data_IF_839913350817
#
_entry.id   IF_839913350817
#
_cell.length_a   1.000
_cell.length_b   1.000
_cell.length_c   1.000
_cell.angle_alpha   90.00
_cell.angle_beta   90.00
_cell.angle_gamma   90.00
#
_symmetry.space_group_name_H-M   'P 1'
#
loop_
_entity.id
_entity.type
_entity.pdbx_description
1 polymer ?
#
# COMPACT_ATOMS: atom_id res chain seq x y z
N UNK A 1 -8.34 6.62 -23.63
CA UNK A 1 -7.76 8.07 -22.94
C UNK A 1 -6.68 8.03 -22.20
N UNK A 2 -5.88 9.00 -22.11
CA UNK A 2 -4.90 8.93 -21.22
C UNK A 2 -5.40 9.36 -19.70
N UNK A 3 -5.04 7.98 -19.12
CA UNK A 3 -5.52 8.09 -17.53
C UNK A 3 -4.83 9.64 -16.91
N UNK A 4 -5.39 10.54 -16.16
CA UNK A 4 -4.57 11.31 -15.40
C UNK A 4 -4.04 11.13 -14.59
N UNK A 5 -3.42 9.89 -14.44
CA UNK A 5 -2.16 9.55 -13.51
C UNK A 5 -2.22 8.54 -13.79
N UNK A 6 -0.75 7.64 -14.07
CA UNK A 6 -0.12 6.45 -13.82
C UNK A 6 0.98 6.38 -12.71
N UNK A 7 1.24 5.40 -12.12
CA UNK A 7 2.61 4.51 -11.50
C UNK A 7 3.21 4.60 -12.51
N UNK A 8 4.34 5.56 -11.88
CA UNK A 8 5.80 5.13 -12.76
C UNK A 8 6.46 3.82 -11.50
N UNK A 9 6.84 3.05 -12.95
CA UNK A 9 7.83 2.07 -12.70
C UNK A 9 9.54 1.93 -12.56
N UNK A 10 9.34 3.53 -12.91
CA UNK A 10 11.19 3.50 -12.45
C UNK A 10 11.53 4.65 -11.07
N UNK A 11 10.35 4.79 -10.38
CA UNK A 11 10.20 5.52 -9.08
C UNK A 11 11.09 4.69 -8.42
N UNK A 12 12.35 4.85 -7.14
CA UNK A 12 12.90 4.65 -6.50
C UNK A 12 12.01 4.83 -4.62
N UNK A 13 12.42 3.59 -4.32
CA UNK A 13 11.74 3.80 -3.05
C UNK A 13 12.52 4.66 -1.97
N UNK A 14 11.97 5.95 -1.44
CA UNK A 14 13.05 6.58 -0.84
C UNK A 14 12.65 6.83 0.97
N UNK A 15 11.52 6.68 0.90
CA UNK A 15 11.41 6.42 2.80
C UNK A 15 10.50 6.12 3.35
N UNK A 16 10.15 5.10 4.27
CA UNK A 16 9.51 4.49 5.09
C UNK A 16 8.72 4.93 5.77
N UNK A 17 6.89 4.96 5.62
CA UNK A 17 6.02 5.80 6.44
C UNK A 17 5.75 4.94 7.68
N UNK A 18 5.66 5.66 8.89
CA UNK A 18 5.08 4.46 9.64
C UNK A 18 6.50 3.92 10.57
N UNK A 19 5.67 2.68 11.34
CA UNK A 19 6.87 1.31 11.96
C UNK A 19 7.18 0.42 10.71
N UNK A 20 8.13 -0.44 10.84
CA UNK A 20 8.20 -1.47 10.04
C UNK A 20 7.33 -2.64 10.71
N UNK A 21 7.09 -3.67 9.77
CA UNK A 21 6.12 -4.87 10.28
C UNK A 21 6.61 -5.66 11.49
N UNK A 22 8.19 -5.32 12.12
CA UNK A 22 8.82 -5.98 12.67
C UNK A 22 8.58 -5.06 14.39
N UNK A 23 8.67 -3.87 14.48
CA UNK A 23 8.36 -3.08 15.35
C UNK A 23 7.02 -2.88 15.58
N UNK A 24 6.09 -3.39 14.88
CA UNK A 24 4.65 -3.63 14.84
C UNK A 24 4.39 -4.76 15.36
N UNK A 25 5.35 -5.96 15.84
CA UNK A 25 5.06 -7.27 15.89
C UNK A 25 4.09 -8.22 14.79
N UNK A 26 3.75 -7.66 13.51
CA UNK A 26 2.90 -8.07 12.60
C UNK A 26 3.28 -8.80 11.59
N UNK A 27 4.96 -8.96 11.69
CA UNK A 27 5.56 -10.65 11.01
C UNK A 27 6.60 -10.97 12.27
N UNK A 28 6.63 -12.47 12.54
CA UNK A 28 7.40 -13.53 12.71
C UNK A 28 8.60 -13.60 12.76
N UNK A 29 9.07 -13.27 10.71
CA UNK A 29 9.94 -14.05 10.53
C UNK A 29 10.23 -12.79 9.18
N UNK A 30 12.01 -13.01 9.00
CA UNK A 30 12.26 -11.92 7.98
C UNK A 30 12.57 -11.61 6.51
N UNK A 31 11.08 -12.00 6.46
CA UNK A 31 10.30 -12.22 5.07
C UNK A 31 9.21 -10.51 5.31
N UNK A 32 10.00 -9.90 5.26
CA UNK A 32 9.22 -8.19 5.50
C UNK A 32 8.44 -8.33 4.66
N UNK A 33 7.04 -8.25 5.32
CA UNK A 33 5.69 -7.42 4.48
C UNK A 33 4.72 -7.54 6.05
N UNK A 34 3.73 -6.61 6.62
CA UNK A 34 3.49 -5.74 4.99
C UNK A 34 4.42 -4.42 5.55
N UNK A 35 4.20 -3.08 4.24
CA UNK A 35 5.32 -1.79 4.31
C UNK A 35 4.66 -0.97 3.58
N UNK A 36 4.88 0.43 3.89
CA UNK A 36 4.79 1.86 3.55
C UNK A 36 5.60 2.60 3.22
N UNK A 37 5.99 2.96 1.87
CA UNK A 37 6.85 3.58 1.33
C UNK A 37 6.11 4.83 0.77
N UNK A 38 7.16 6.20 0.47
CA UNK A 38 7.36 7.45 -0.43
C UNK A 38 8.08 6.70 -1.16
N UNK A 39 7.54 6.74 -2.69
CA UNK A 39 8.73 7.30 -3.72
C UNK A 39 9.27 8.37 -3.90
N UNK A 40 10.36 8.76 -4.97
CA UNK A 40 10.98 9.81 -5.61
C UNK A 40 10.35 10.44 -6.03
N UNK A 41 9.11 10.34 -6.79
CA UNK A 41 8.07 11.29 -7.37
C UNK A 41 6.89 11.72 -6.66
N UNK A 42 6.86 11.10 -5.27
CA UNK A 42 6.18 11.69 -4.20
C UNK A 42 4.66 10.63 -4.02
N UNK A 43 4.53 9.25 -4.95
CA UNK A 43 3.83 8.18 -4.96
C UNK A 43 4.30 7.90 -3.61
N UNK A 44 2.92 6.98 -3.14
CA UNK A 44 2.94 6.06 -1.91
C UNK A 44 2.46 4.82 -2.89
N UNK A 45 4.06 3.69 -2.48
CA UNK A 45 3.60 2.43 -2.49
C UNK A 45 3.33 1.78 -1.18
N UNK A 46 2.30 0.61 -1.32
CA UNK A 46 1.78 -0.30 -0.19
C UNK A 46 2.17 -1.55 -0.17
N UNK A 47 3.02 -2.61 0.15
CA UNK A 47 2.67 -4.15 -0.02
C UNK A 47 2.40 -4.53 1.18
N UNK A 48 1.36 -5.52 1.06
CA UNK A 48 0.12 -6.20 1.81
C UNK A 48 0.09 -7.32 1.16
N UNK A 49 -1.54 -7.95 1.40
CA UNK A 49 -1.34 -9.59 1.06
C UNK A 49 -3.07 -8.93 0.16
N UNK A 50 -2.19 -9.73 -0.99
CA UNK A 50 -3.37 -9.77 -1.96
C UNK A 50 -4.54 -10.25 -1.87
N UNK A 51 -5.63 -9.99 -1.76
CA UNK A 51 -6.95 -10.69 -1.80
C UNK A 51 -7.97 -10.03 -2.90
N UNK A 52 -7.13 -9.63 -3.99
CA UNK A 52 -7.88 -8.96 -4.94
C UNK A 52 -9.18 -10.33 -5.46
N UNK A 53 -8.83 -11.78 -6.07
CA UNK A 53 -9.70 -12.71 -5.79
C UNK A 53 -10.99 -12.86 -4.96
N UNK A 54 -10.60 -12.70 -3.55
CA UNK A 54 -11.34 -13.10 -2.42
C UNK A 54 -11.98 -12.11 -2.18
N UNK A 55 -11.56 -10.79 -2.84
CA UNK A 55 -12.75 -9.49 -2.87
C UNK A 55 -13.91 -9.19 -3.59
N UNK A 56 -13.35 -10.21 -5.42
CA UNK A 56 -13.67 -9.29 -6.08
C UNK A 56 -15.71 -9.58 -6.31
N UNK A 57 -15.88 -11.02 -5.32
CA UNK A 57 -17.19 -10.35 -5.41
C UNK A 57 -18.09 -9.99 -4.60
N UNK A 58 -17.19 -9.22 -4.01
CA UNK A 58 -17.73 -8.62 -2.83
C UNK A 58 -17.43 -7.09 -2.46
N UNK A 59 -16.85 -6.19 -3.74
CA UNK A 59 -16.10 -5.01 -3.94
C UNK A 59 -17.88 -4.16 -3.33
N UNK A 60 -17.44 -2.77 -3.12
CA UNK A 60 -18.42 -2.03 -2.87
C UNK A 60 -18.75 -1.58 -4.49
N UNK A 61 -20.26 -1.15 -4.18
CA UNK A 61 -20.61 -0.45 -5.96
C UNK A 61 -19.63 0.67 -6.54
N UNK A 62 -18.83 1.32 -6.08
CA UNK A 62 -18.09 2.69 -6.62
C UNK A 62 -16.35 2.23 -6.43
N UNK A 63 -16.31 0.61 -6.28
CA UNK A 63 -14.67 0.08 -6.08
C UNK A 63 -15.00 -0.81 -7.17
N UNK A 64 -13.81 -0.55 -8.44
CA UNK A 64 -13.61 -1.05 -9.67
C UNK A 64 -11.96 -1.37 -9.54
N UNK A 65 -11.59 -2.57 -9.59
CA UNK A 65 -10.09 -3.05 -9.84
C UNK A 65 -9.73 -3.70 -11.30
N UNK A 66 -9.24 -2.60 -12.18
CA UNK A 66 -8.60 -2.86 -13.54
C UNK A 66 -7.89 -3.95 -13.69
N UNK A 67 -7.73 -4.04 -15.04
CA UNK A 67 -6.95 -5.62 -15.18
C UNK A 67 -5.46 -5.20 -14.72
N UNK A 68 -4.72 -4.35 -14.61
CA UNK A 68 -3.45 -3.74 -14.31
C UNK A 68 -3.42 -3.30 -12.46
N UNK A 69 -5.10 -3.68 -12.24
CA UNK A 69 -4.73 -3.32 -10.18
C UNK A 69 -4.47 -4.48 -10.23
N UNK A 70 -4.36 -4.22 -8.33
CA UNK A 70 -4.83 -5.42 -7.19
C UNK A 70 -4.58 -4.71 -6.33
N UNK A 71 -6.08 -5.48 -5.47
CA UNK A 71 -6.38 -5.17 -3.96
C UNK A 71 -5.18 -5.57 -2.97
N UNK A 72 -4.93 -4.74 -2.04
CA UNK A 72 -3.80 -5.35 -1.22
C UNK A 72 -4.47 -5.06 0.14
N UNK A 73 -3.94 -6.10 1.20
CA UNK A 73 -4.32 -5.81 2.74
C UNK A 73 -3.65 -5.87 3.28
N UNK A 74 -3.35 -4.92 4.33
CA UNK A 74 -2.47 -4.30 5.14
C UNK A 74 -3.54 -4.33 6.34
N UNK A 75 -2.62 -4.87 7.59
CA UNK A 75 -2.67 -4.30 8.94
C UNK A 75 -2.97 -2.98 9.53
N UNK A 76 -4.33 -2.64 10.20
CA UNK A 76 -5.12 -1.31 10.42
C UNK A 76 -3.51 -0.37 11.01
N UNK A 77 -3.08 -1.48 12.16
CA UNK A 77 -2.16 -0.47 13.01
C UNK A 77 -1.17 0.05 12.23
N UNK A 78 -0.90 -0.42 11.20
CA UNK A 78 0.42 -0.18 10.23
C UNK A 78 0.20 1.39 9.75
N UNK A 79 -0.91 1.45 8.85
CA UNK A 79 -1.19 2.60 8.51
C UNK A 79 -1.51 3.84 9.36
N UNK A 80 -2.26 3.62 10.38
CA UNK A 80 -1.85 4.23 12.01
C UNK A 80 -0.74 4.14 12.07
N UNK A 81 0.26 3.00 12.21
CA UNK A 81 1.53 4.26 12.69
C UNK A 81 2.33 4.75 11.71
N UNK A 82 1.88 5.08 10.09
CA UNK A 82 2.30 6.16 9.26
C UNK A 82 1.54 7.48 9.52
N UNK A 83 0.56 7.53 10.11
CA UNK A 83 -0.20 9.10 10.64
C UNK A 83 0.91 10.16 10.74
N UNK A 84 2.02 10.19 11.28
CA UNK A 84 2.75 11.30 12.05
C UNK A 84 3.37 11.79 10.55
N UNK A 85 3.85 10.59 9.64
CA UNK A 85 4.72 11.01 8.33
C UNK A 85 3.91 11.37 7.07
N UNK A 86 2.16 11.25 6.91
CA UNK A 86 1.59 11.67 6.02
C UNK A 86 1.03 13.03 6.93
N UNK A 87 1.10 14.18 5.90
CA UNK A 87 0.44 15.38 6.43
C UNK A 87 -0.75 15.43 6.27
N UNK A 88 -1.41 16.14 6.77
CA UNK A 88 -2.77 17.15 6.50
C UNK A 88 -2.95 17.30 5.15
N UNK A 89 -4.63 17.04 4.57
CA UNK A 89 -5.06 17.57 3.81
C UNK A 89 -5.19 19.00 3.25
#
# INVERSE_FOLDING_TARGET
MARPWEADPSALFVRRLGKSAKELGTTKDEDGCPDIWELGNGDIAIVGRDLTDAYAARLPADVTIASDERLVVIPGNMLRSAKPDIADA
#
